data_IF_823091436011
#
_entry.id   IF_823091436011
#
_cell.length_a   1.000
_cell.length_b   1.000
_cell.length_c   1.000
_cell.angle_alpha   90.00
_cell.angle_beta   90.00
_cell.angle_gamma   90.00
#
_symmetry.space_group_name_H-M   'P 1'
#
loop_
_entity.id
_entity.type
_entity.pdbx_description
1 polymer ?
#
# COMPACT_ATOMS: atom_id res chain seq x y z
N UNK A 1 -13.66 -7.73 23.31
CA UNK A 1 -13.21 -8.44 21.95
C UNK A 1 -11.81 -8.16 21.79
N UNK A 2 -11.59 -9.02 21.41
CA UNK A 2 -9.91 -9.16 20.57
C UNK A 2 -10.10 -7.52 20.14
N UNK A 3 -9.19 -6.96 20.49
CA UNK A 3 -8.42 -5.68 19.47
C UNK A 3 -7.85 -5.87 18.18
N UNK A 4 -8.05 -5.38 17.12
CA UNK A 4 -7.82 -5.76 16.16
C UNK A 4 -6.50 -4.91 16.14
N UNK A 5 -5.11 -5.62 15.29
CA UNK A 5 -4.05 -5.91 15.11
C UNK A 5 -3.89 -4.82 13.36
N UNK A 6 -3.20 -3.91 13.30
CA UNK A 6 -2.86 -3.36 12.00
C UNK A 6 -1.29 -3.42 11.76
N UNK A 7 -1.45 -3.89 10.15
CA UNK A 7 -0.08 -3.32 9.49
C UNK A 7 0.05 -2.41 8.77
N UNK A 8 0.71 -1.83 8.78
CA UNK A 8 1.93 -0.32 7.66
C UNK A 8 2.26 -0.96 7.09
N UNK A 9 2.33 -0.75 5.70
CA UNK A 9 3.42 -1.41 4.59
C UNK A 9 4.09 -0.11 3.89
N UNK A 10 4.90 -0.16 3.77
CA UNK A 10 5.64 1.26 2.95
C UNK A 10 6.96 0.63 2.04
N UNK A 11 6.39 1.01 1.29
CA UNK A 11 7.82 0.53 -0.25
C UNK A 11 8.23 1.69 -0.20
N UNK A 12 9.47 1.47 -0.51
CA UNK A 12 10.83 2.04 -0.58
C UNK A 12 11.89 1.97 -1.53
N UNK A 13 12.31 2.87 -2.41
CA UNK A 13 13.42 2.90 -3.45
C UNK A 13 14.10 4.27 -3.48
N UNK A 14 15.12 4.15 -3.01
CA UNK A 14 16.36 5.36 -3.11
C UNK A 14 15.34 7.02 -1.97
N UNK A 15 14.38 6.38 -0.65
CA UNK A 15 13.40 7.19 0.18
C UNK A 15 14.11 7.68 1.65
N UNK A 16 15.22 7.39 1.73
CA UNK A 16 15.85 8.03 2.50
C UNK A 16 15.26 9.25 3.52
N UNK A 17 15.22 10.52 2.41
CA UNK A 17 15.01 11.65 3.13
C UNK A 17 13.26 11.77 3.40
N UNK A 18 12.49 11.17 2.73
CA UNK A 18 11.76 11.00 3.00
C UNK A 18 10.94 10.02 4.19
N UNK A 19 11.42 9.14 4.47
CA UNK A 19 11.15 8.14 5.56
C UNK A 19 11.81 8.67 6.67
N UNK A 20 13.01 9.45 6.68
CA UNK A 20 13.18 10.14 8.10
C UNK A 20 11.80 11.34 8.72
N UNK A 21 11.12 11.79 7.61
CA UNK A 21 10.48 12.51 7.75
C UNK A 21 8.73 11.75 8.29
N UNK A 22 8.41 10.64 7.38
CA UNK A 22 7.17 10.08 7.03
C UNK A 22 7.30 8.84 8.36
N UNK A 23 8.64 8.62 8.60
CA UNK A 23 7.92 7.30 9.85
C UNK A 23 7.44 8.01 11.01
N UNK A 24 8.21 9.11 11.60
CA UNK A 24 7.88 9.61 12.81
C UNK A 24 6.64 9.85 12.79
N UNK A 25 5.58 10.29 11.83
CA UNK A 25 4.01 10.54 11.51
C UNK A 25 3.37 9.84 11.32
N UNK A 26 4.34 8.17 10.86
CA UNK A 26 2.84 6.91 11.46
C UNK A 26 3.21 6.64 12.50
N UNK A 27 4.11 6.52 12.99
CA UNK A 27 4.77 6.63 14.61
C UNK A 27 3.50 7.18 15.97
N UNK A 28 3.52 8.30 15.39
CA UNK A 28 2.54 9.41 16.47
C UNK A 28 1.62 8.95 16.21
N UNK A 29 0.87 8.58 14.89
CA UNK A 29 -0.81 8.16 14.49
C UNK A 29 -0.70 6.95 15.43
N UNK A 30 -0.16 5.94 15.18
CA UNK A 30 -0.29 4.69 15.54
C UNK A 30 -0.57 4.96 16.97
N UNK A 31 0.51 6.08 17.64
CA UNK A 31 0.58 6.18 19.26
C UNK A 31 -0.49 7.08 19.90
N UNK A 32 -1.23 7.81 18.95
CA UNK A 32 -2.77 8.85 19.44
C UNK A 32 -3.36 7.77 18.99
N UNK A 33 -3.48 7.08 18.13
CA UNK A 33 -4.70 6.18 17.80
C UNK A 33 -4.68 4.55 18.91
N UNK A 34 -3.72 4.73 19.51
CA UNK A 34 -3.82 3.77 20.49
C UNK A 34 -3.85 2.52 19.70
N UNK A 35 -3.35 2.39 18.25
CA UNK A 35 -3.03 1.11 17.99
C UNK A 35 -2.34 -0.03 18.30
N UNK A 36 -2.54 -1.55 18.40
CA UNK A 36 -1.62 -2.46 18.04
C UNK A 36 -1.51 -2.93 16.81
N UNK A 37 -0.38 -2.42 16.64
CA UNK A 37 0.25 -2.76 15.24
C UNK A 37 1.90 -2.58 14.73
N UNK A 38 2.24 -3.20 13.90
CA UNK A 38 3.83 -3.37 12.83
C UNK A 38 4.07 -1.91 12.38
N UNK A 39 4.74 -1.66 11.46
CA UNK A 39 5.36 -1.02 10.40
C UNK A 39 6.19 -2.09 9.99
N UNK A 40 6.18 -2.39 8.32
CA UNK A 40 6.86 -2.54 7.44
C UNK A 40 7.45 -1.83 6.31
N UNK A 41 8.95 -1.28 6.51
CA UNK A 41 9.11 -0.77 5.30
C UNK A 41 10.44 -1.99 4.52
N UNK A 42 9.24 -2.07 3.32
CA UNK A 42 10.20 -2.63 2.35
C UNK A 42 11.13 -2.24 1.60
N UNK A 43 12.12 -2.17 1.59
CA UNK A 43 13.45 -1.75 0.38
C UNK A 43 13.55 -2.44 -0.76
N UNK A 44 13.66 -1.75 -1.54
CA UNK A 44 13.67 -2.28 -3.27
C UNK A 44 14.89 -1.84 -4.11
N UNK A 45 15.83 -2.75 -2.81
CA UNK A 45 17.21 -2.43 -3.15
C UNK A 45 17.52 -0.91 -3.36
N UNK A 46 17.27 -0.21 -2.31
CA UNK A 46 18.10 1.14 -2.76
C UNK A 46 19.52 1.46 -2.50
N UNK A 47 20.35 2.13 -3.65
CA UNK A 47 21.26 2.46 -3.67
C UNK A 47 21.82 3.93 -2.67
N UNK A 48 20.77 4.69 -2.23
CA UNK A 48 20.73 5.75 -0.65
C UNK A 48 20.84 4.78 0.62
N UNK A 49 20.74 6.03 1.93
CA UNK A 49 20.93 5.46 3.17
C UNK A 49 19.33 5.18 3.02
N UNK A 50 18.56 4.72 2.18
CA UNK A 50 17.29 4.42 2.88
C UNK A 50 17.40 3.09 3.84
N UNK A 51 17.86 2.34 3.91
CA UNK A 51 18.34 0.98 4.77
C UNK A 51 18.63 1.59 5.68
N UNK A 52 19.53 2.20 5.41
CA UNK A 52 19.86 2.50 7.45
C UNK A 52 19.06 3.70 7.90
N UNK A 53 18.30 4.43 7.17
CA UNK A 53 17.35 4.96 8.25
C UNK A 53 16.62 4.06 8.83
N UNK A 54 16.32 2.67 8.26
CA UNK A 54 14.73 2.30 8.89
C UNK A 54 15.61 1.83 10.31
N UNK A 55 16.70 1.00 9.83
CA UNK A 55 17.42 0.48 10.89
C UNK A 55 17.69 1.48 12.18
N UNK A 56 18.04 2.25 12.16
CA UNK A 56 17.77 3.42 13.12
C UNK A 56 16.90 3.51 13.78
N UNK A 57 15.78 3.85 13.18
CA UNK A 57 14.07 3.58 13.36
C UNK A 57 13.86 1.81 14.31
N UNK A 58 14.39 1.21 13.65
CA UNK A 58 14.12 -0.40 14.32
C UNK A 58 14.86 -0.37 15.67
N UNK A 59 16.03 0.39 15.77
CA UNK A 59 16.55 0.14 17.18
C UNK A 59 16.20 1.44 18.57
N UNK A 60 15.15 2.13 17.53
CA UNK A 60 14.17 2.53 18.53
C UNK A 60 13.05 2.29 18.86
N UNK A 61 12.13 1.72 18.07
CA UNK A 61 10.71 1.39 17.61
C UNK A 61 10.71 -0.39 17.38
N UNK A 62 10.54 -1.11 18.29
CA UNK A 62 10.83 -2.62 18.06
C UNK A 62 9.32 -3.29 16.99
N UNK A 63 8.34 -2.04 17.08
CA UNK A 63 7.63 -2.43 15.54
C UNK A 63 7.68 -1.97 14.63
N UNK A 64 8.75 -1.54 14.64
CA UNK A 64 9.31 -1.70 12.90
C UNK A 64 10.30 -2.28 12.55
N UNK A 65 9.60 -2.79 11.54
CA UNK A 65 10.27 -4.26 10.43
C UNK A 65 10.97 -3.38 9.35
N UNK A 66 12.16 -3.63 8.99
CA UNK A 66 12.50 -3.40 7.25
C UNK A 66 12.62 -5.40 6.32
N UNK A 67 12.20 -5.16 5.26
CA UNK A 67 11.88 -5.98 4.49
C UNK A 67 12.94 -5.69 3.16
N UNK A 68 14.29 -6.73 3.00
CA UNK A 68 14.56 -6.34 1.88
C UNK A 68 14.81 -7.20 0.79
N UNK A 69 14.04 -6.65 -0.38
CA UNK A 69 14.29 -7.29 -2.12
C UNK A 69 15.65 -7.33 -2.46
N UNK A 70 15.75 -8.98 -3.01
CA UNK A 70 16.68 -9.17 -3.94
C UNK A 70 17.05 -7.52 -5.05
N UNK A 71 17.60 -6.79 -4.85
CA UNK A 71 17.47 -6.10 -6.16
C UNK A 71 15.96 -4.98 -6.03
N UNK A 72 15.91 -4.02 -7.53
CA UNK A 72 14.95 -3.47 -7.79
C UNK A 72 13.65 -4.48 -8.51
N UNK A 73 12.76 -4.30 -7.99
CA UNK A 73 12.10 -5.84 -8.49
C UNK A 73 10.84 -4.24 -8.41
N UNK A 74 10.63 -3.30 -8.34
CA UNK A 74 9.56 -2.52 -8.28
C UNK A 74 8.39 -2.39 -7.66
N UNK A 75 7.67 -1.49 -7.28
CA UNK A 75 6.65 -1.22 -6.36
C UNK A 75 5.88 -2.12 -6.11
N UNK A 76 5.09 -2.62 -7.15
CA UNK A 76 3.92 -3.80 -6.70
C UNK A 76 4.79 -5.13 -5.87
N UNK A 77 5.98 -5.03 -6.44
CA UNK A 77 6.91 -6.63 -6.01
C UNK A 77 6.68 -6.13 -4.25
N UNK A 78 7.20 -4.94 -3.91
CA UNK A 78 7.31 -4.46 -2.71
C UNK A 78 6.21 -4.32 -2.08
N UNK A 79 5.36 -4.39 -2.50
CA UNK A 79 3.79 -3.85 -1.45
C UNK A 79 3.65 -5.23 -1.53
N UNK A 80 3.72 -6.42 -2.43
CA UNK A 80 3.35 -7.62 -2.77
C UNK A 80 4.28 -8.04 -1.01
N UNK A 81 5.58 -7.92 -1.38
CA UNK A 81 6.44 -9.02 -0.40
C UNK A 81 5.88 -8.44 1.06
N UNK A 82 5.79 -7.04 1.27
CA UNK A 82 5.19 -6.49 3.18
C UNK A 82 3.96 -6.93 3.34
N UNK A 83 2.85 -7.19 2.28
CA UNK A 83 1.88 -7.77 2.63
C UNK A 83 1.85 -9.05 3.11
N UNK A 84 2.73 -10.29 2.63
CA UNK A 84 2.60 -11.20 2.80
C UNK A 84 3.33 -11.39 3.82
N UNK A 85 4.64 -10.62 4.41
CA UNK A 85 4.90 -10.50 5.82
C UNK A 85 4.11 -10.10 6.76
N UNK A 86 3.09 -9.50 6.31
CA UNK A 86 2.52 -8.56 7.69
C UNK A 86 1.41 -9.61 8.26
N UNK A 87 1.62 -9.47 9.54
CA UNK A 87 0.46 -10.37 10.91
C UNK A 87 -0.39 -9.83 11.35
N UNK A 88 -0.69 -8.51 10.95
CA UNK A 88 -1.99 -7.57 11.50
C UNK A 88 -3.45 -7.88 10.67
N UNK A 89 -4.50 -8.07 11.62
CA UNK A 89 -6.11 -8.44 10.90
C UNK A 89 -6.28 -7.57 9.58
N UNK A 90 -5.57 -6.11 9.76
CA UNK A 90 -5.99 -5.37 9.02
C UNK A 90 -4.52 -4.61 8.48
N UNK A 91 -4.59 -4.64 7.17
CA UNK A 91 -3.34 -4.15 6.26
C UNK A 91 -3.07 -3.34 5.79
N UNK A 92 -2.92 -2.22 5.48
CA UNK A 92 -2.66 -1.16 4.66
C UNK A 92 -1.22 -0.72 4.35
N UNK A 93 -1.48 -0.64 2.98
CA UNK A 93 -0.16 0.13 2.10
C UNK A 93 0.01 1.73 2.06
N UNK A 94 1.20 2.43 2.38
CA UNK A 94 1.12 3.75 2.17
C UNK A 94 2.64 4.29 1.05
N UNK A 95 2.20 5.35 0.39
CA UNK A 95 3.15 5.61 -0.24
C UNK A 95 4.59 6.38 1.02
N UNK A 96 5.75 5.99 0.61
CA UNK A 96 6.84 7.14 1.71
C UNK A 96 6.57 8.05 1.96
N UNK A 97 6.58 8.92 1.00
CA UNK A 97 6.01 10.16 0.56
C UNK A 97 4.33 10.62 1.72
N UNK A 98 4.16 10.06 2.02
CA UNK A 98 2.50 10.31 2.95
C UNK A 98 1.70 11.00 1.83
N UNK A 99 1.68 11.13 0.17
CA UNK A 99 0.79 12.21 -0.59
C UNK A 99 -0.67 12.09 0.20
N UNK A 100 -1.14 11.00 1.14
CA UNK A 100 -2.40 10.62 1.70
C UNK A 100 -1.64 10.47 2.73
N UNK A 101 -2.15 11.52 3.59
CA UNK A 101 -1.86 11.61 5.06
C UNK A 101 -1.99 10.81 6.26
N UNK A 102 -1.18 10.54 6.50
CA UNK A 102 -1.51 8.85 7.24
C UNK A 102 -2.68 8.89 8.48
N UNK A 103 -3.31 9.83 8.81
CA UNK A 103 -4.49 9.91 9.56
C UNK A 103 -5.58 9.98 8.74
N UNK A 104 -5.66 9.65 7.11
CA UNK A 104 -6.81 9.15 6.84
C UNK A 104 -7.18 7.45 6.81
N UNK A 105 -6.41 7.29 7.45
CA UNK A 105 -6.06 5.45 7.43
C UNK A 105 -7.65 5.26 8.37
N UNK A 106 -7.73 5.88 9.36
CA UNK A 106 -8.90 5.62 10.23
C UNK A 106 -10.06 5.66 9.69
N UNK A 107 -10.25 6.44 8.37
CA UNK A 107 -11.72 6.15 7.38
C UNK A 107 -11.18 4.83 6.48
N UNK A 108 -10.58 4.53 6.13
CA UNK A 108 -10.38 2.89 5.73
C UNK A 108 -10.13 1.84 6.56
N UNK A 109 -9.91 1.67 7.75
CA UNK A 109 -9.98 1.24 8.51
C UNK A 109 -11.66 1.22 9.05
N UNK A 110 -12.08 2.31 9.37
CA UNK A 110 -13.76 1.97 9.59
C UNK A 110 -14.24 1.22 8.94
N UNK A 111 -14.03 1.64 7.29
CA UNK A 111 -14.47 0.74 6.39
C UNK A 111 -14.73 -0.59 6.40
N UNK A 112 -13.36 -1.22 7.11
CA UNK A 112 -13.12 -2.41 7.14
C UNK A 112 -14.30 -3.37 7.82
N UNK A 113 -13.98 -2.62 9.39
CA UNK A 113 -14.27 -2.92 10.26
C UNK A 113 -15.99 -3.18 10.12
N UNK A 114 -16.82 -1.89 9.35
CA UNK A 114 -18.39 -2.26 8.84
C UNK A 114 -18.30 -3.27 7.82
N UNK A 115 -17.50 -4.19 7.71
CA UNK A 115 -17.08 -5.24 6.49
C UNK A 115 -16.89 -5.38 5.53
N UNK A 116 -16.16 -4.57 5.29
CA UNK A 116 -15.53 -4.26 4.13
C UNK A 116 -14.08 -5.16 3.84
N UNK A 117 -13.75 -5.83 3.00
CA UNK A 117 -12.98 -6.56 2.69
C UNK A 117 -11.81 -6.33 1.98
N UNK A 118 -11.72 -4.97 1.44
CA UNK A 118 -10.98 -4.19 0.92
C UNK A 118 -11.34 -2.63 1.04
N UNK A 119 -10.46 -1.40 1.61
CA UNK A 119 -10.90 0.18 1.39
C UNK A 119 -9.79 0.68 0.11
N UNK A 120 -10.08 1.27 -0.27
CA UNK A 120 -9.35 2.22 -1.29
C UNK A 120 -9.27 3.69 -0.92
N UNK A 121 -8.58 4.30 -0.98
CA UNK A 121 -8.11 6.22 -1.13
C UNK A 121 -8.96 6.24 -2.54
N UNK A 122 -9.36 7.16 -2.77
CA UNK A 122 -9.82 8.20 -3.53
C UNK A 122 -9.28 9.27 -3.71
N UNK A 123 -9.06 10.11 -4.93
CA UNK A 123 -8.10 11.47 -5.03
C UNK A 123 -9.39 12.01 -5.76
N UNK A 124 -10.37 11.51 -6.23
CA UNK A 124 -11.42 11.89 -7.16
C UNK A 124 -12.95 11.96 -6.87
N UNK A 125 -12.90 11.15 -5.73
CA UNK A 125 -14.60 11.18 -5.17
C UNK A 125 -14.90 12.43 -4.74
N UNK A 126 -13.85 13.47 -4.04
CA UNK A 126 -13.94 14.97 -3.63
C UNK A 126 -12.85 15.69 -4.15
N UNK A 127 -13.14 16.62 -4.97
CA UNK A 127 -11.85 17.76 -6.01
C UNK A 127 -11.43 18.34 -4.32
N UNK A 128 -12.41 18.87 -3.46
CA UNK A 128 -11.97 19.68 -2.43
C UNK A 128 -10.77 19.26 -1.27
N UNK A 129 -10.65 17.85 -1.44
CA UNK A 129 -9.65 17.55 -0.45
C UNK A 129 -7.87 17.40 -1.38
N UNK A 130 -7.99 17.79 -2.49
CA UNK A 130 -6.77 17.83 -2.91
C UNK A 130 -5.98 19.00 -2.22
N UNK A 131 -5.30 19.24 -1.83
CA UNK A 131 -4.61 20.76 -1.09
C UNK A 131 -3.84 20.84 -2.34
N UNK A 132 -2.98 19.84 -2.56
CA UNK A 132 -2.21 20.19 -4.40
C UNK A 132 -2.56 19.51 -5.17
N UNK A 133 -2.85 20.49 -6.45
CA UNK A 133 -3.40 20.06 -7.63
C UNK A 133 -2.15 19.95 -8.44
N UNK A 134 -2.11 18.81 -9.10
CA UNK A 134 -1.66 18.79 -10.56
C UNK A 134 -1.66 19.47 -11.57
N UNK A 135 -0.78 19.77 -12.57
CA UNK A 135 -0.97 20.69 -13.60
C UNK A 135 -2.59 19.97 -14.56
N UNK A 136 -3.15 21.02 -14.94
CA UNK A 136 -4.32 20.30 -15.78
C UNK A 136 -4.75 19.58 -16.57
N UNK A 137 -3.40 19.22 -17.51
CA UNK A 137 -2.69 18.46 -18.32
C UNK A 137 -2.47 17.21 -17.71
N UNK A 138 -1.91 17.43 -16.70
CA UNK A 138 -1.36 15.79 -16.54
C UNK A 138 -2.65 15.09 -15.90
N UNK A 139 -3.65 16.10 -14.96
CA UNK A 139 -4.84 15.49 -14.38
C UNK A 139 -5.74 15.27 -15.60
N UNK A 140 -5.99 15.79 -16.76
CA UNK A 140 -6.58 15.23 -18.07
C UNK A 140 -6.50 13.97 -18.78
N UNK A 141 -4.59 13.63 -18.65
CA UNK A 141 -4.05 12.26 -19.24
C UNK A 141 -4.50 11.62 -18.15
N UNK A 142 -4.32 11.76 -16.60
CA UNK A 142 -4.57 10.91 -15.89
C UNK A 142 -6.19 10.09 -15.80
N UNK A 143 -6.91 10.95 -15.97
CA UNK A 143 -8.45 10.71 -15.85
C UNK A 143 -8.34 10.03 -17.23
N UNK A 144 -8.14 10.39 -18.55
CA UNK A 144 -7.98 9.55 -19.22
C UNK A 144 -7.43 8.19 -19.42
N UNK A 145 -6.27 7.98 -18.89
CA UNK A 145 -5.89 6.61 -18.60
C UNK A 145 -6.67 5.83 -18.12
N UNK A 146 -6.75 6.49 -16.39
CA UNK A 146 -7.89 5.65 -16.02
C UNK A 146 -9.06 4.93 -16.52
N UNK A 147 -9.78 6.11 -17.42
CA UNK A 147 -11.29 5.99 -17.60
C UNK A 147 -10.35 4.06 -18.66
N UNK A 148 -9.56 4.17 -19.64
CA UNK A 148 -8.85 3.48 -20.49
C UNK A 148 -8.76 1.90 -19.21
N UNK A 149 -8.07 1.85 -18.25
CA UNK A 149 -7.58 1.05 -17.18
C UNK A 149 -9.04 0.32 -16.84
N UNK A 150 -9.98 1.15 -16.54
CA UNK A 150 -11.57 0.38 -15.85
C UNK A 150 -11.92 -0.10 -17.12
N UNK A 151 -12.02 0.44 -18.32
CA UNK A 151 -12.58 -0.18 -19.73
C UNK A 151 -12.02 -1.68 -19.77
N UNK A 152 -11.04 -1.44 -20.10
CA UNK A 152 -9.99 -2.78 -20.39
C UNK A 152 -10.28 -3.71 -18.88
N UNK A 153 -9.91 -3.32 -17.51
CA UNK A 153 -9.98 -4.51 -16.62
C UNK A 153 -11.66 -4.56 -16.24
N UNK A 154 -13.03 -3.56 -16.63
CA UNK A 154 -14.00 -3.85 -16.14
C UNK A 154 -14.05 -3.41 -14.58
N UNK A 155 -13.30 -2.29 -14.11
CA UNK A 155 -13.84 -1.63 -12.83
C UNK A 155 -14.71 -0.46 -12.61
N UNK A 156 -15.18 -0.34 -11.62
CA UNK A 156 -16.25 0.42 -11.36
C UNK A 156 -16.34 1.60 -10.41
N UNK A 157 -14.34 1.60 -9.80
CA UNK A 157 -13.83 2.66 -8.98
C UNK A 157 -13.48 4.36 -9.81
N UNK A 158 -13.32 4.83 -9.28
CA UNK A 158 -13.32 6.19 -9.81
C UNK A 158 -11.40 6.60 -9.67
N UNK A 159 -10.83 6.41 -9.23
CA UNK A 159 -9.47 6.39 -8.20
C UNK A 159 -9.05 4.63 -8.78
N UNK A 160 -8.28 4.42 -9.57
CA UNK A 160 -7.75 2.65 -9.67
C UNK A 160 -6.18 3.15 -8.97
N UNK A 161 -5.56 3.84 -8.82
CA UNK A 161 -4.25 4.14 -8.53
C UNK A 161 -3.37 4.68 -7.77
N UNK A 162 -4.57 5.00 -6.49
CA UNK A 162 -4.44 5.81 -5.75
C UNK A 162 -3.74 4.78 -4.57
N UNK A 163 -2.35 5.09 -4.02
CA UNK A 163 -0.67 4.52 -3.46
C UNK A 163 -1.43 4.12 -1.94
N UNK A 164 -2.98 4.04 -1.34
CA UNK A 164 -3.50 4.32 0.14
C UNK A 164 -4.40 3.08 -0.14
N UNK A 165 -4.12 1.88 0.35
CA UNK A 165 -5.31 1.20 0.25
C UNK A 165 -4.95 -0.16 1.07
N UNK A 166 -6.43 0.04 2.28
CA UNK A 166 -6.75 -1.11 3.47
C UNK A 166 -7.32 -2.42 2.70
N UNK A 167 -6.85 -3.67 3.77
CA UNK A 167 -7.28 -4.69 3.15
C UNK A 167 -7.45 -5.53 4.66
N UNK A 168 -8.44 -6.46 4.68
CA UNK A 168 -8.60 -7.45 5.69
C UNK A 168 -7.76 -8.51 5.36
N UNK A 169 -7.26 -9.34 6.66
CA UNK A 169 -5.82 -9.83 6.24
C UNK A 169 -6.43 -11.34 5.14
N UNK A 170 -7.65 -11.61 5.15
CA UNK A 170 -8.23 -13.17 4.17
C UNK A 170 -8.29 -12.52 2.76
N UNK A 171 -8.64 -11.15 2.70
CA UNK A 171 -8.56 -10.36 1.54
C UNK A 171 -6.93 -10.31 0.38
N UNK A 172 -6.14 -9.65 1.51
CA UNK A 172 -4.93 -9.74 1.17
C UNK A 172 -4.32 -10.80 0.72
N UNK A 173 -4.49 -11.87 1.67
CA UNK A 173 -3.70 -13.16 1.20
C UNK A 173 -4.31 -13.56 -0.22
N UNK A 174 -5.64 -13.11 0.07
CA UNK A 174 -6.61 -13.67 -1.63
C UNK A 174 -5.66 -12.97 -2.65
N UNK A 175 -5.55 -11.67 -2.84
CA UNK A 175 -5.07 -10.69 -3.86
C UNK A 175 -3.64 -11.03 -3.97
N UNK A 176 -2.93 -10.75 -2.70
CA UNK A 176 -1.46 -10.88 -3.09
C UNK A 176 -0.64 -12.09 -3.06
N UNK A 177 -1.28 -13.38 -2.98
CA UNK A 177 -0.27 -14.52 -3.41
C UNK A 177 -0.49 -14.70 -4.67
N UNK A 178 -1.73 -14.00 -5.40
CA UNK A 178 -2.39 -14.05 -6.21
C UNK A 178 -1.39 -13.08 -7.78
N UNK A 179 -0.95 -12.01 -7.30
CA UNK A 179 -0.51 -10.83 -7.87
C UNK A 179 0.95 -11.36 -9.10
N UNK A 180 0.74 -10.67 -10.14
CA UNK A 180 1.28 -10.93 -10.62
C UNK A 180 2.65 -9.47 -11.39
N UNK A 181 1.36 -8.72 -11.27
CA UNK A 181 2.40 -7.11 -12.25
C UNK A 181 3.53 -7.20 -10.93
N UNK A 182 4.61 -6.72 -11.18
CA UNK A 182 5.58 -5.86 -10.25
C UNK A 182 5.61 -4.83 -9.74
N UNK A 183 5.82 -4.05 -10.94
CA UNK A 183 5.75 -2.74 -11.29
C UNK A 183 4.90 -1.69 -10.98
N UNK A 184 4.14 -0.74 -11.54
CA UNK A 184 3.46 0.32 -11.52
C UNK A 184 1.86 0.22 -11.53
N UNK A 185 1.45 -0.65 -12.86
CA UNK A 185 0.31 -1.48 -12.92
C UNK A 185 -0.07 -2.36 -12.06
N UNK A 186 0.45 -3.09 -10.57
CA UNK A 186 -0.59 -3.70 -9.94
C UNK A 186 -1.64 -2.96 -9.07
N UNK A 187 -1.20 -1.56 -8.69
CA UNK A 187 -2.63 -0.94 -8.12
C UNK A 187 -3.77 -1.49 -8.69
N UNK A 188 -4.48 -1.42 -9.97
CA UNK A 188 -5.50 -2.19 -11.02
C UNK A 188 -5.62 -3.10 -10.87
N UNK A 189 -4.67 -4.23 -10.91
CA UNK A 189 -4.39 -5.77 -10.47
C UNK A 189 -4.74 -6.46 -9.48
N UNK A 190 -4.47 -5.57 -8.58
CA UNK A 190 -5.48 -5.23 -7.06
C UNK A 190 -6.72 -5.60 -7.39
N UNK A 191 -7.60 -4.09 -7.72
CA UNK A 191 -9.06 -4.00 -7.80
C UNK A 191 -9.36 -5.17 -8.51
N UNK A 192 -8.52 -5.31 -10.05
CA UNK A 192 -9.34 -6.72 -10.77
C UNK A 192 -9.63 -7.70 -9.75
N UNK A 193 -8.38 -8.45 -9.06
CA UNK A 193 -8.45 -9.38 -8.71
C UNK A 193 -9.62 -9.36 -7.34
N UNK A 194 -9.83 -8.41 -6.27
CA UNK A 194 -10.66 -8.52 -5.94
C UNK A 194 -12.30 -8.49 -6.30
N UNK A 195 -12.18 -8.12 -7.48
CA UNK A 195 -14.17 -8.09 -8.24
C UNK A 195 -14.16 -9.24 -8.74
N UNK A 196 -12.56 -10.65 -9.12
CA UNK A 196 -13.18 -11.27 -9.60
C UNK A 196 -12.94 -12.37 -8.68
N UNK A 197 -12.26 -11.81 -7.19
CA UNK A 197 -12.85 -12.97 -5.80
C UNK A 197 -14.29 -12.49 -5.70
N UNK A 198 -15.01 -11.87 -5.44
CA UNK A 198 -15.87 -10.96 -5.13
C UNK A 198 -15.88 -10.31 -3.81
N UNK A 199 -15.05 -9.85 -3.04
CA UNK A 199 -14.48 -8.86 -2.20
C UNK A 199 -15.41 -7.81 -2.40
N UNK A 200 -15.76 -7.78 -1.03
CA UNK A 200 -17.00 -5.95 -1.00
C UNK A 200 -15.37 -5.18 -0.97
N UNK A 201 -15.27 -4.51 -1.93
CA UNK A 201 -14.15 -3.06 -2.03
C UNK A 201 -15.33 -1.74 -1.81
N UNK A 202 -14.48 -1.19 -1.29
CA UNK A 202 -14.75 0.11 -0.90
C UNK A 202 -14.49 1.41 -1.19
N UNK A 203 -14.76 2.19 -2.19
CA UNK A 203 -13.88 3.86 -2.48
C UNK A 203 -13.78 4.79 -1.89
N UNK A 204 -12.85 5.11 -1.08
CA UNK A 204 -13.03 6.08 0.61
C UNK A 204 -12.49 7.28 -0.24
N UNK A 205 -13.03 8.62 0.18
CA UNK A 205 -12.48 10.32 -0.68
C UNK A 205 -11.35 10.32 0.87
N UNK A 206 -10.43 10.30 -0.26
CA UNK A 206 -9.12 11.03 1.18
C UNK A 206 -8.41 12.09 0.96
N UNK A 207 -7.92 12.62 1.90
CA UNK A 207 -6.58 13.65 1.42
C UNK A 207 -5.94 13.71 0.41
N UNK A 208 -5.33 14.54 -0.37
CA UNK A 208 -4.20 14.17 -1.22
C UNK A 208 -3.55 15.73 -2.03
N UNK A 209 -2.56 15.60 -1.29
CA UNK A 209 -1.00 16.04 -2.03
C UNK A 209 -0.17 15.80 -2.85
N UNK A 210 0.06 16.33 -4.05
CA UNK A 210 1.11 16.36 -5.08
C UNK A 210 2.73 16.46 -4.66
N UNK A 211 3.39 15.45 -4.36
CA UNK A 211 4.75 15.25 -4.45
C UNK A 211 5.70 15.67 -5.72
N UNK A 212 5.83 17.00 -5.75
CA UNK A 212 6.88 17.39 -7.21
C UNK A 212 7.80 16.76 -7.44
N UNK A 213 8.80 15.80 -6.18
CA UNK A 213 9.51 15.20 -6.40
C UNK A 213 9.10 13.94 -7.38
N UNK A 214 8.27 13.40 -7.77
CA UNK A 214 7.93 12.24 -8.77
C UNK A 214 8.60 11.53 -9.33
N UNK A 215 9.03 10.82 -9.42
CA UNK A 215 9.97 9.87 -10.58
C UNK A 215 9.57 9.39 -11.30
N UNK A 216 8.19 9.22 -11.11
CA UNK A 216 7.34 8.70 -12.71
C UNK A 216 7.60 9.60 -13.99
N UNK A 217 7.71 9.16 -15.53
CA UNK A 217 7.56 9.28 -16.54
C UNK A 217 6.18 9.17 -17.20
N UNK A 218 5.63 10.42 -17.24
CA UNK A 218 4.42 10.02 -17.80
C UNK A 218 4.19 9.30 -19.20
N UNK A 219 5.06 9.31 -19.83
CA UNK A 219 4.71 8.84 -21.49
C UNK A 219 5.41 7.35 -21.23
N UNK A 220 6.44 7.27 -20.77
CA UNK A 220 7.39 5.60 -20.37
C UNK A 220 6.84 4.68 -20.11
N UNK A 221 6.13 5.27 -18.43
CA UNK A 221 5.76 4.21 -17.23
C UNK A 221 3.79 3.95 -17.81
N UNK A 222 3.43 5.24 -18.44
CA UNK A 222 2.36 4.93 -19.07
C UNK A 222 1.90 4.02 -20.35
N UNK A 223 2.63 3.85 -21.19
CA UNK A 223 2.93 2.49 -21.97
C UNK A 223 3.31 1.39 -21.44
N UNK A 224 3.66 1.46 -20.43
CA UNK A 224 4.47 -0.05 -19.67
C UNK A 224 3.10 -0.26 -18.79
N UNK A 225 2.55 0.64 -18.08
CA UNK A 225 1.59 0.35 -17.51
C UNK A 225 0.45 -0.32 -18.43
N UNK A 226 -0.25 0.57 -19.75
CA UNK A 226 -0.72 -0.36 -20.61
C UNK A 226 -0.62 -1.25 -21.09
N UNK A 227 1.17 -1.86 -21.30
CA UNK A 227 1.14 -3.31 -21.68
C UNK A 227 0.83 -4.22 -20.49
N UNK A 228 1.03 -3.44 -19.01
CA UNK A 228 0.84 -4.21 -17.81
C UNK A 228 -0.57 -4.61 -17.82
N UNK A 229 -1.23 -3.75 -18.20
CA UNK A 229 -3.02 -4.19 -18.13
C UNK A 229 -3.51 -5.07 -18.88
N UNK A 230 -2.81 -4.94 -20.48
CA UNK A 230 -3.01 -6.09 -21.35
C UNK A 230 -2.54 -7.19 -20.31
N UNK A 231 -1.45 -7.53 -20.40
CA UNK A 231 -1.05 -8.99 -18.98
C UNK A 231 -2.30 -9.36 -17.76
N UNK A 232 -2.73 -8.56 -17.71
CA UNK A 232 -3.68 -8.51 -16.51
C UNK A 232 -4.74 -9.97 -17.09
N UNK A 233 -5.26 -9.17 -18.42
CA UNK A 233 -6.41 -9.55 -18.98
C UNK A 233 -5.93 -10.92 -19.63
N UNK A 234 -4.41 -10.97 -20.06
CA UNK A 234 -4.20 -12.43 -20.39
C UNK A 234 -3.85 -13.30 -19.67
N UNK A 235 -3.35 -13.02 -18.30
CA UNK A 235 -3.20 -13.90 -16.93
C UNK A 235 -4.60 -14.73 -16.76
N UNK A 236 -5.61 -13.83 -17.31
CA UNK A 236 -6.99 -14.27 -16.74
C UNK A 236 -7.53 -15.32 -17.54
N UNK A 237 -7.43 -14.72 -18.82
CA UNK A 237 -7.82 -15.51 -20.05
C UNK A 237 -7.34 -17.21 -19.56
N UNK A 238 -5.88 -17.38 -19.29
CA UNK A 238 -5.22 -18.33 -19.19
C UNK A 238 -5.56 -18.87 -17.88
N UNK A 239 -6.04 -18.60 -17.27
CA UNK A 239 -6.24 -19.38 -15.63
C UNK A 239 -5.16 -18.98 -14.68
N UNK A 240 -4.61 -18.01 -14.82
CA UNK A 240 -3.30 -17.85 -13.87
C UNK A 240 -3.43 -17.42 -12.45
N UNK A 241 -4.49 -16.79 -12.57
CA UNK A 241 -5.03 -15.94 -11.08
C UNK A 241 -6.21 -17.35 -10.66
N UNK A 242 -6.41 -18.60 -11.10
CA UNK A 242 -6.99 -19.47 -10.15
C UNK A 242 -6.15 -19.57 -9.24
N UNK A 243 -4.84 -20.36 -9.28
CA UNK A 243 -4.21 -20.69 -8.15
C UNK A 243 -3.36 -19.51 -7.90
N UNK A 244 -2.86 -19.65 -5.92
CA UNK A 244 -1.52 -18.83 -5.78
C UNK A 244 -0.18 -19.00 -7.00
N UNK A 245 0.25 -17.76 -7.35
CA UNK A 245 1.45 -17.25 -7.95
C UNK A 245 3.02 -17.88 -7.16
N UNK A 246 2.52 -17.43 -5.65
CA UNK A 246 3.34 -17.44 -4.44
C UNK A 246 2.69 -18.78 -3.58
N UNK A 247 3.37 -19.54 -2.87
CA UNK A 247 2.96 -20.62 -2.29
C UNK A 247 3.22 -19.34 -1.05
N UNK A 248 2.30 -19.62 0.25
CA UNK A 248 2.17 -19.32 1.42
C UNK A 248 3.32 -20.11 2.15
N UNK A 249 4.56 -19.56 2.32
CA UNK A 249 5.45 -20.07 2.83
C UNK A 249 4.93 -19.49 4.41
N UNK A 250 5.21 -20.94 5.35
CA UNK A 250 4.58 -20.67 6.72
C UNK A 250 5.47 -19.67 6.95
N UNK A 251 4.24 -18.85 7.74
CA UNK A 251 4.85 -17.21 8.49
C UNK A 251 6.15 -18.26 9.06
N UNK A 252 7.61 -17.77 8.94
CA UNK A 252 8.44 -17.31 9.91
C UNK A 252 8.10 -17.79 11.28
N UNK A 253 7.57 -19.31 11.95
CA UNK A 253 7.46 -19.61 13.16
C UNK A 253 7.94 -19.43 14.04
N UNK A 254 7.96 -17.80 14.92
CA UNK A 254 8.09 -17.47 16.15
C UNK A 254 7.39 -16.02 16.24
N UNK A 255 6.54 -16.42 17.28
CA UNK A 255 5.69 -15.56 18.20
C UNK A 255 6.95 -14.78 18.28
N UNK A 256 6.94 -13.84 17.98
CA UNK A 256 7.31 -11.87 18.72
C UNK A 256 6.82 -11.98 20.05
N UNK A 257 7.79 -12.28 21.06
CA UNK A 257 7.52 -12.43 22.29
C UNK A 257 6.96 -11.01 22.29
N UNK A 258 4.97 -11.62 23.17
CA UNK A 258 4.94 -10.92 24.11
C UNK A 258 5.44 -9.58 24.98
N UNK A 259 5.88 -8.37 24.32
CA UNK A 259 6.76 -7.37 25.03
C UNK A 259 5.28 -6.95 26.30
N UNK A 260 5.61 -6.43 27.34
CA UNK A 260 5.13 -5.76 28.51
C UNK A 260 5.21 -4.26 28.17
N UNK A 261 4.24 -3.79 28.14
CA UNK A 261 4.25 -2.26 28.14
C UNK A 261 4.98 -1.78 29.44
N UNK A 262 6.16 -1.53 28.41
CA UNK A 262 6.70 -0.94 29.51
C UNK A 262 6.20 0.91 29.51
N UNK A 263 6.11 1.21 31.17
CA UNK A 263 5.21 2.15 31.67
C UNK A 263 6.75 3.48 31.27
N UNK A 264 6.28 4.28 30.25
CA UNK A 264 7.44 5.49 30.20
C UNK A 264 6.64 6.39 30.95
N UNK A 265 8.13 7.12 31.91
CA UNK A 265 7.65 8.08 33.21
C UNK A 265 6.68 9.32 32.41
N UNK A 266 6.38 9.98 32.25
CA UNK A 266 6.14 11.34 31.45
C UNK A 266 7.20 12.68 32.39
N UNK A 267 7.49 12.68 31.48
CA UNK A 267 8.62 14.02 31.54
C UNK A 267 8.15 15.36 31.90
N UNK A 268 8.04 15.42 33.25
CA UNK A 268 7.24 17.12 33.30
C UNK A 268 8.10 18.07 32.47
#
# INVERSE_FOLDING_TARGET
MMSLTYSFIVPAYNESERLEVSLPKVLDYVREQRLQSEIIVVNDGSTDDTADVVRRFMALHPDVHLVENPGNRGKGFSVRNGMLHAQGDVMLFTDADLSSPIYEAGKLFAAIEQGADVAIGSRWLRAELQTERQPWHRQLYGRLFNLALRMVLGLKFRDTQCGFKAFRRTAAQTIFTRQRVERWGFDPELLFLANKFKLRTVEIPVEWAHDHRSKISPLRDGIRMAIEMLSVRLNDLKGLYVHPSVAIEEPLAKPVPSFPIAKYPIAK
#
